data_IF_006394887772
#
_entry.id   IF_006394887772
#
_cell.length_a   1.000
_cell.length_b   1.000
_cell.length_c   1.000
_cell.angle_alpha   90.00
_cell.angle_beta   90.00
_cell.angle_gamma   90.00
#
_symmetry.space_group_name_H-M   'P 1'
#
loop_
_entity.id
_entity.type
_entity.pdbx_description
1 polymer ?
#
# COMPACT_ATOMS: atom_id res chain seq x y z
N UNK A 1 -22.66 -3.60 27.89
CA UNK A 1 -22.14 -1.89 28.04
C UNK A 1 -21.28 -1.29 26.93
N UNK A 2 -20.36 -2.50 26.14
CA UNK A 2 -19.38 -1.95 25.25
C UNK A 2 -19.90 -2.08 23.78
N UNK A 3 -20.93 -2.24 23.25
CA UNK A 3 -22.11 -2.16 22.07
C UNK A 3 -22.20 -0.63 21.82
N UNK A 4 -22.67 0.03 22.72
CA UNK A 4 -23.22 1.30 23.10
C UNK A 4 -22.26 2.30 22.34
N UNK A 5 -20.98 2.07 22.93
CA UNK A 5 -19.69 2.91 22.96
C UNK A 5 -19.24 3.20 21.46
N UNK A 6 -18.98 1.82 21.35
CA UNK A 6 -18.32 2.00 19.25
C UNK A 6 -19.62 2.44 18.49
N UNK A 7 -21.01 2.60 18.89
CA UNK A 7 -21.79 3.21 17.58
C UNK A 7 -22.12 4.33 17.93
N UNK A 8 -21.60 5.26 19.28
CA UNK A 8 -21.50 6.84 19.98
C UNK A 8 -20.35 7.26 18.61
N UNK A 9 -19.40 6.05 18.72
CA UNK A 9 -18.24 6.81 17.78
C UNK A 9 -18.07 6.46 15.98
N UNK A 10 -19.47 5.75 15.77
CA UNK A 10 -20.06 5.79 14.40
C UNK A 10 -21.33 6.81 13.92
N UNK A 11 -21.81 7.11 15.56
CA UNK A 11 -22.83 9.04 14.85
C UNK A 11 -22.06 9.96 15.36
N UNK A 12 -21.00 9.75 16.10
CA UNK A 12 -20.01 11.56 16.28
C UNK A 12 -19.44 11.77 15.13
N UNK A 13 -18.97 11.14 14.19
CA UNK A 13 -18.53 11.30 12.72
C UNK A 13 -19.22 11.28 12.04
N UNK A 14 -20.63 11.55 12.46
CA UNK A 14 -20.99 11.96 11.46
C UNK A 14 -22.19 13.58 11.24
N UNK A 15 -22.08 13.76 12.37
CA UNK A 15 -22.56 15.30 13.06
C UNK A 15 -21.54 16.71 12.96
N UNK A 16 -20.23 16.07 12.44
CA UNK A 16 -19.64 17.80 12.40
C UNK A 16 -20.06 18.28 11.01
N UNK A 17 -20.67 18.91 10.47
CA UNK A 17 -21.00 20.13 9.70
C UNK A 17 -20.36 19.63 8.83
N UNK A 18 -21.27 19.94 7.76
CA UNK A 18 -20.69 20.67 6.09
C UNK A 18 -20.11 21.84 6.39
N UNK A 19 -18.39 21.34 6.40
CA UNK A 19 -17.58 21.93 6.28
C UNK A 19 -15.99 21.38 6.48
N UNK A 20 -16.01 20.25 5.89
CA UNK A 20 -15.20 19.22 5.65
C UNK A 20 -15.50 18.22 5.31
N UNK A 21 -15.68 17.35 3.87
CA UNK A 21 -16.26 16.79 3.53
C UNK A 21 -14.58 15.72 3.31
N UNK A 22 -14.29 15.09 4.33
CA UNK A 22 -12.77 14.17 4.49
C UNK A 22 -13.32 12.93 5.25
N UNK A 23 -13.65 11.84 4.07
CA UNK A 23 -14.01 10.89 4.93
C UNK A 23 -15.48 10.26 4.60
N UNK A 24 -15.59 9.30 3.40
CA UNK A 24 -16.58 8.01 3.46
C UNK A 24 -16.01 7.27 1.99
N UNK A 25 -14.99 6.41 2.50
CA UNK A 25 -14.59 5.45 1.98
C UNK A 25 -14.71 5.46 0.46
N UNK A 26 -13.54 6.10 -0.29
CA UNK A 26 -12.62 5.62 -1.57
C UNK A 26 -12.02 4.45 -1.08
N UNK A 27 -12.37 3.93 -2.13
CA UNK A 27 -11.62 2.52 -2.29
C UNK A 27 -9.56 3.03 -2.60
N UNK A 28 -8.98 2.78 -1.72
CA UNK A 28 -7.55 2.78 -1.38
C UNK A 28 -7.12 4.51 -1.02
N UNK A 29 -7.14 4.15 0.52
CA UNK A 29 -6.41 5.67 1.25
C UNK A 29 -6.99 5.72 2.71
N UNK A 30 -5.83 5.88 3.69
CA UNK A 30 -4.81 5.45 3.49
C UNK A 30 -3.98 5.07 4.61
N UNK A 31 -2.84 3.87 4.32
CA UNK A 31 -2.25 3.63 5.61
C UNK A 31 -2.32 4.43 6.79
N UNK A 32 -2.63 4.09 8.11
CA UNK A 32 -2.43 4.80 8.99
C UNK A 32 -1.53 5.60 9.43
N UNK A 33 -0.35 5.84 8.93
CA UNK A 33 0.55 6.63 8.52
C UNK A 33 -0.13 7.66 7.56
N UNK A 34 -1.28 8.24 7.50
CA UNK A 34 -1.75 8.74 6.42
C UNK A 34 -3.07 9.94 6.41
N UNK A 35 -3.80 9.34 7.78
CA UNK A 35 -4.76 10.42 8.10
C UNK A 35 -4.55 11.67 8.41
N UNK A 36 -4.76 12.99 7.22
CA UNK A 36 -4.67 14.15 7.17
C UNK A 36 -4.52 14.92 8.43
N UNK A 37 -5.81 14.24 9.46
CA UNK A 37 -5.85 15.06 10.47
C UNK A 37 -4.96 14.35 11.50
N UNK A 38 -4.43 13.49 11.40
CA UNK A 38 -3.71 12.99 12.58
C UNK A 38 -2.18 13.29 12.50
N UNK A 39 -1.69 14.33 12.58
CA UNK A 39 -0.62 14.94 12.95
C UNK A 39 0.24 15.14 11.44
N UNK A 40 0.07 16.76 11.44
CA UNK A 40 1.49 17.46 10.33
C UNK A 40 2.45 17.12 11.14
N UNK A 41 3.08 15.93 11.35
CA UNK A 41 4.50 15.69 11.02
C UNK A 41 5.45 16.37 10.04
N UNK A 42 6.36 17.47 10.33
CA UNK A 42 7.21 17.93 9.73
C UNK A 42 7.54 16.86 8.23
N UNK A 43 7.00 16.85 7.10
CA UNK A 43 7.48 16.10 5.93
C UNK A 43 9.15 16.29 5.95
N UNK A 44 9.86 15.15 7.13
CA UNK A 44 11.51 15.21 6.73
C UNK A 44 11.72 14.41 5.73
N UNK A 45 12.70 15.20 5.06
CA UNK A 45 12.96 14.51 3.54
C UNK A 45 14.22 13.11 4.36
N UNK A 46 13.89 12.19 3.56
CA UNK A 46 14.90 11.08 3.82
C UNK A 46 16.65 11.39 3.85
N UNK A 47 16.65 11.31 5.09
CA UNK A 47 17.96 11.32 5.55
C UNK A 47 18.71 10.60 4.57
N UNK A 48 19.86 11.26 3.85
CA UNK A 48 21.15 10.30 3.52
C UNK A 48 21.57 8.99 4.03
N UNK A 49 21.68 7.87 3.40
CA UNK A 49 22.72 6.60 4.16
C UNK A 49 23.84 6.57 3.54
N UNK A 50 25.02 5.95 3.80
CA UNK A 50 25.88 5.58 3.68
C UNK A 50 26.22 5.01 2.12
N UNK A 51 26.88 5.20 1.41
CA UNK A 51 27.27 4.89 0.13
C UNK A 51 27.34 3.21 -0.44
N UNK A 52 26.54 2.19 -1.09
CA UNK A 52 26.52 0.97 -1.66
C UNK A 52 26.55 1.04 -2.71
N UNK A 53 27.60 0.53 -2.96
CA UNK A 53 27.86 0.02 -4.51
C UNK A 53 28.32 -1.59 -4.69
N UNK A 54 27.06 -1.89 -5.40
CA UNK A 54 27.02 -3.73 -5.58
C UNK A 54 27.65 -3.54 -7.65
N UNK A 55 28.62 -4.81 -7.60
CA UNK A 55 28.79 -5.60 -8.53
C UNK A 55 28.19 -6.37 -8.83
N UNK A 56 27.55 -6.39 -10.04
CA UNK A 56 26.78 -7.70 -10.89
C UNK A 56 27.12 -8.05 -12.01
N UNK A 57 28.06 -9.10 -12.48
CA UNK A 57 28.71 -8.87 -13.66
C UNK A 57 29.41 -8.38 -13.84
N UNK A 58 29.36 -7.58 -15.00
CA UNK A 58 29.97 -6.34 -15.49
C UNK A 58 29.66 -5.02 -15.48
N UNK A 59 28.50 -5.04 -14.39
CA UNK A 59 27.83 -3.70 -14.07
C UNK A 59 27.93 -3.17 -12.95
N UNK A 60 28.14 -2.07 -12.24
CA UNK A 60 28.57 -1.64 -11.09
C UNK A 60 27.17 -0.56 -10.88
N UNK A 61 26.28 -0.88 -9.55
CA UNK A 61 25.26 0.07 -9.71
C UNK A 61 25.47 0.61 -8.17
N UNK A 62 25.18 1.98 -8.22
CA UNK A 62 25.51 2.62 -6.88
C UNK A 62 23.72 2.67 -6.09
N UNK A 63 23.61 2.46 -5.28
CA UNK A 63 22.27 2.10 -4.92
C UNK A 63 21.73 3.42 -4.51
N UNK A 64 22.84 4.15 -4.01
CA UNK A 64 22.59 5.50 -3.35
C UNK A 64 21.67 6.47 -4.63
N UNK A 65 22.35 5.87 -5.70
CA UNK A 65 22.08 7.03 -7.22
C UNK A 65 20.27 7.27 -7.19
N UNK A 66 19.79 8.88 -7.29
CA UNK A 66 19.01 9.02 -7.96
C UNK A 66 18.72 9.59 -9.07
N UNK A 67 17.97 10.19 -9.83
CA UNK A 67 17.50 10.18 -11.03
C UNK A 67 17.84 9.59 -11.55
N UNK A 68 17.79 8.31 -11.66
CA UNK A 68 17.79 6.85 -12.63
C UNK A 68 17.04 6.70 -14.12
N UNK A 69 17.67 6.08 -15.00
CA UNK A 69 16.51 5.13 -15.80
C UNK A 69 15.52 4.26 -15.38
N UNK A 70 14.50 4.15 -16.00
CA UNK A 70 13.78 3.12 -15.98
C UNK A 70 14.64 1.68 -16.08
N UNK A 71 15.04 1.54 -17.24
CA UNK A 71 16.56 0.45 -17.89
C UNK A 71 17.44 0.41 -16.56
N UNK A 72 17.77 1.35 -15.71
CA UNK A 72 18.73 1.03 -14.50
C UNK A 72 18.03 0.61 -13.72
N UNK A 73 16.88 0.61 -13.24
CA UNK A 73 16.13 0.00 -12.23
C UNK A 73 15.95 -1.44 -12.66
N UNK A 74 15.82 -1.47 -14.02
CA UNK A 74 15.21 -3.13 -14.18
C UNK A 74 16.67 -3.85 -14.43
N UNK A 75 17.62 -2.80 -14.70
CA UNK A 75 18.66 -3.77 -15.26
C UNK A 75 19.64 -4.19 -13.53
N UNK A 76 19.07 -3.71 -12.64
CA UNK A 76 19.18 -3.65 -10.93
C UNK A 76 18.64 -4.86 -10.32
N UNK A 77 17.01 -4.61 -10.71
CA UNK A 77 16.49 -5.74 -10.70
C UNK A 77 16.50 -6.73 -11.03
N UNK A 78 16.69 -7.08 -12.53
CA UNK A 78 16.94 -8.52 -13.18
C UNK A 78 18.43 -8.96 -12.68
N UNK A 79 19.43 -8.40 -11.38
CA UNK A 79 20.33 -9.22 -11.42
C UNK A 79 20.34 -10.56 -10.65
N UNK A 80 18.92 -11.28 -10.00
CA UNK A 80 18.73 -11.67 -9.38
C UNK A 80 17.11 -12.66 -10.14
N UNK A 81 17.16 -13.53 -9.60
CA UNK A 81 16.36 -14.94 -10.61
C UNK A 81 14.85 -13.96 -9.98
N UNK A 82 14.78 -13.88 -8.67
CA UNK A 82 13.29 -13.67 -8.78
C UNK A 82 12.93 -11.84 -9.50
N UNK A 83 13.82 -11.17 -8.95
CA UNK A 83 13.38 -9.64 -9.86
C UNK A 83 13.69 -10.19 -11.36
N UNK A 84 14.08 -10.53 -11.96
CA UNK A 84 14.00 -11.57 -13.64
C UNK A 84 12.86 -12.04 -14.23
N UNK A 85 12.27 -12.72 -13.11
CA UNK A 85 11.43 -13.23 -13.10
C UNK A 85 9.71 -12.60 -13.23
N UNK A 86 9.89 -11.44 -11.93
CA UNK A 86 9.09 -9.85 -12.18
C UNK A 86 8.73 -9.39 -13.93
N UNK A 87 10.03 -9.13 -13.92
CA UNK A 87 10.05 -7.99 -15.06
C UNK A 87 9.90 -9.02 -16.84
N UNK A 88 10.46 -10.42 -16.72
CA UNK A 88 9.81 -11.13 -17.69
C UNK A 88 8.21 -11.46 -17.84
N UNK A 89 7.86 -11.22 -16.86
CA UNK A 89 6.29 -11.18 -17.10
C UNK A 89 5.55 -9.77 -16.82
N UNK A 90 5.85 -8.70 -16.07
CA UNK A 90 5.60 -7.15 -16.49
C UNK A 90 5.69 -6.97 -18.11
N UNK A 91 6.85 -7.04 -18.45
CA UNK A 91 7.39 -6.83 -20.03
C UNK A 91 6.19 -6.82 -20.90
N UNK A 92 5.39 -7.81 -21.03
CA UNK A 92 4.39 -8.21 -22.32
C UNK A 92 3.15 -7.21 -21.34
N UNK A 93 2.89 -6.92 -20.41
CA UNK A 93 2.10 -5.90 -20.24
C UNK A 93 2.28 -4.61 -20.11
N UNK A 94 3.66 -4.09 -19.77
CA UNK A 94 3.86 -2.61 -20.51
C UNK A 94 4.05 -2.76 -22.17
N UNK A 95 4.54 -3.61 -22.81
CA UNK A 95 4.54 -3.87 -24.27
C UNK A 95 3.19 -3.30 -24.96
N UNK A 96 2.20 -4.40 -24.32
CA UNK A 96 0.61 -4.04 -24.84
C UNK A 96 -0.15 -3.15 -24.29
N UNK A 97 0.59 -2.35 -23.70
CA UNK A 97 -0.56 -1.12 -22.57
C UNK A 97 -1.24 -1.27 -21.91
N UNK A 98 -1.15 -2.85 -21.44
CA UNK A 98 -1.91 -2.65 -19.66
C UNK A 98 -1.82 -2.95 -18.56
N UNK A 99 -0.30 -2.27 -18.74
CA UNK A 99 -0.09 -1.62 -17.10
C UNK A 99 1.30 -0.88 -17.69
N UNK A 100 1.20 0.41 -16.89
CA UNK A 100 1.66 2.05 -16.99
C UNK A 100 2.65 1.90 -16.15
N UNK A 101 4.55 2.79 -16.16
CA UNK A 101 5.41 2.95 -15.46
C UNK A 101 4.90 4.86 -14.85
N UNK A 102 4.86 5.07 -13.99
CA UNK A 102 4.90 6.13 -14.21
C UNK A 102 5.66 7.21 -12.80
N UNK A 103 6.09 8.43 -12.93
CA UNK A 103 6.80 8.92 -12.22
C UNK A 103 6.39 9.23 -10.58
N UNK A 104 6.43 8.48 -9.44
CA UNK A 104 5.79 9.26 -8.21
C UNK A 104 6.87 10.40 -7.95
N UNK A 105 5.86 11.65 -8.85
CA UNK A 105 6.88 12.78 -8.20
C UNK A 105 6.07 13.34 -6.55
N UNK A 106 7.06 14.04 -6.00
CA UNK A 106 6.29 15.03 -4.86
C UNK A 106 5.01 15.41 -5.16
N UNK A 107 4.73 16.34 -5.90
CA UNK A 107 3.08 16.19 -6.24
C UNK A 107 2.05 15.26 -6.49
N UNK A 108 2.87 14.27 -6.95
CA UNK A 108 1.43 12.98 -6.98
C UNK A 108 1.67 12.45 -5.69
N UNK A 109 2.88 12.12 -4.60
CA UNK A 109 2.54 11.83 -3.80
C UNK A 109 1.74 12.66 -2.76
N UNK A 110 1.90 14.06 -2.71
CA UNK A 110 0.98 14.85 -2.14
C UNK A 110 -0.67 15.28 -2.29
N UNK A 111 -0.70 14.76 -3.64
CA UNK A 111 -2.15 14.30 -4.42
C UNK A 111 -2.84 13.16 -3.84
N UNK A 112 -2.17 11.95 -3.67
CA UNK A 112 -2.38 10.93 -2.99
C UNK A 112 -2.41 10.59 -1.24
N UNK A 113 -2.13 11.61 -0.59
CA UNK A 113 -1.74 12.00 0.76
C UNK A 113 -0.48 11.06 1.08
N UNK A 114 0.39 10.57 0.54
CA UNK A 114 1.38 9.88 0.69
C UNK A 114 2.55 10.49 0.97
N UNK A 115 3.49 9.99 2.17
CA UNK A 115 4.35 10.46 2.95
C UNK A 115 5.84 10.40 1.76
N UNK A 116 6.46 11.71 2.06
CA UNK A 116 8.07 11.06 1.35
C UNK A 116 8.69 9.90 1.28
N UNK A 117 8.56 9.09 2.41
CA UNK A 117 8.89 7.86 2.06
C UNK A 117 8.48 6.80 2.04
N UNK A 118 7.09 6.92 0.60
CA UNK A 118 7.11 6.14 -0.08
C UNK A 118 7.40 5.98 -1.59
N UNK A 119 8.27 5.54 -2.16
CA UNK A 119 9.16 5.36 -3.30
C UNK A 119 8.72 4.32 -4.35
N UNK A 120 7.54 4.12 -4.14
CA UNK A 120 7.07 2.75 -4.68
C UNK A 120 4.95 2.80 -4.68
N UNK A 121 4.30 2.65 -5.67
CA UNK A 121 3.40 2.31 -5.23
C UNK A 121 2.26 1.93 -6.45
N UNK A 122 1.72 0.89 -6.62
CA UNK A 122 0.76 -0.11 -7.14
C UNK A 122 -0.80 0.60 -6.95
N UNK A 123 -1.40 1.46 -8.22
CA UNK A 123 -2.71 1.62 -8.72
C UNK A 123 -3.70 1.33 -9.50
N UNK A 124 -4.08 -0.14 -9.64
CA UNK A 124 -5.17 -0.83 -10.41
C UNK A 124 -6.55 -0.06 -10.75
N UNK A 125 -6.95 0.69 -9.89
CA UNK A 125 -8.24 1.56 -10.02
C UNK A 125 -7.88 2.44 -11.19
N UNK A 126 -6.95 3.34 -11.52
CA UNK A 126 -6.59 4.12 -12.61
C UNK A 126 -6.88 3.27 -14.23
N UNK A 127 -7.24 4.43 -15.14
CA UNK A 127 -7.53 3.51 -16.87
C UNK A 127 -6.72 2.16 -17.22
N UNK A 128 -5.80 2.52 -17.16
CA UNK A 128 -4.78 1.37 -16.80
C UNK A 128 -3.66 1.47 -15.97
N UNK A 129 -4.02 0.03 -15.20
CA UNK A 129 -3.33 0.19 -14.14
C UNK A 129 -1.70 0.40 -13.61
N UNK A 130 -1.31 1.27 -12.95
CA UNK A 130 0.19 2.14 -13.18
C UNK A 130 0.64 1.72 -11.98
N UNK A 131 1.56 1.28 -12.05
CA UNK A 131 3.36 1.34 -10.82
C UNK A 131 3.89 2.87 -11.08
N UNK A 132 3.67 3.60 -10.13
CA UNK A 132 4.25 4.60 -9.56
C UNK A 132 5.76 4.35 -8.94
N UNK A 133 6.76 5.06 -9.58
CA UNK A 133 8.15 5.17 -9.05
C UNK A 133 8.57 6.03 -8.80
N UNK A 134 9.35 6.51 -7.46
CA UNK A 134 9.94 7.50 -7.10
C UNK A 134 11.82 7.92 -7.69
N UNK A 135 11.60 8.30 -8.93
CA UNK A 135 12.99 8.24 -9.66
C UNK A 135 13.98 9.41 -9.11
N UNK A 136 13.38 10.54 -8.23
CA UNK A 136 14.22 10.84 -7.24
C UNK A 136 14.74 10.44 -6.15
N UNK A 137 14.12 8.93 -5.89
CA UNK A 137 14.49 8.49 -4.65
C UNK A 137 15.47 7.63 -5.19
N UNK A 138 16.24 6.84 -3.92
CA UNK A 138 17.78 5.97 -4.12
C UNK A 138 16.99 4.72 -4.80
N UNK A 139 17.71 4.66 -6.10
CA UNK A 139 17.75 3.34 -6.98
C UNK A 139 17.59 1.82 -6.07
N UNK A 140 18.31 1.91 -4.99
CA UNK A 140 18.39 0.66 -4.73
C UNK A 140 17.30 0.38 -3.08
N UNK A 141 16.37 1.39 -2.85
CA UNK A 141 15.44 1.55 -2.04
C UNK A 141 13.97 1.09 -3.05
N UNK A 142 14.27 1.54 -4.26
CA UNK A 142 13.04 2.15 -5.12
C UNK A 142 13.24 0.34 -5.61
N UNK A 143 14.49 -0.48 -6.15
CA UNK A 143 14.47 -1.56 -6.64
C UNK A 143 13.91 -2.75 -5.18
N UNK A 144 13.99 -2.31 -4.03
CA UNK A 144 13.56 -3.27 -2.90
C UNK A 144 11.69 -3.43 -3.30
N UNK A 145 11.07 -2.07 -2.78
CA UNK A 145 9.59 -1.89 -3.11
C UNK A 145 9.25 -1.97 -4.37
N UNK A 146 9.95 -1.76 -5.64
CA UNK A 146 9.66 -1.81 -6.93
C UNK A 146 8.93 -3.75 -7.00
N UNK A 147 10.08 -4.32 -6.89
CA UNK A 147 9.56 -5.72 -6.63
C UNK A 147 7.81 -6.20 -6.26
N UNK A 148 7.53 -4.99 -4.84
CA UNK A 148 6.70 -5.64 -4.00
C UNK A 148 5.30 -5.33 -5.20
N UNK A 149 5.69 -4.11 -5.51
CA UNK A 149 4.55 -3.10 -6.25
C UNK A 149 4.16 -4.59 -7.76
N UNK A 150 5.03 -4.62 -8.33
CA UNK A 150 5.35 -5.47 -9.44
C UNK A 150 4.49 -6.59 -9.31
N UNK A 151 4.45 -7.22 -8.20
CA UNK A 151 3.89 -8.48 -7.71
C UNK A 151 2.33 -7.89 -7.50
N UNK A 152 1.71 -6.88 -6.93
CA UNK A 152 0.50 -6.83 -6.51
C UNK A 152 -0.08 -6.54 -9.03
N UNK A 153 1.32 -5.69 -9.21
CA UNK A 153 0.34 -5.83 -10.98
C UNK A 153 0.21 -7.38 -11.14
N UNK A 154 1.05 -8.33 -10.85
CA UNK A 154 0.81 -9.58 -11.73
C UNK A 154 -0.10 -10.56 -10.82
N UNK A 155 -0.63 -10.05 -9.73
CA UNK A 155 -1.71 -10.89 -9.21
C UNK A 155 -3.40 -10.80 -9.39
N UNK A 156 -3.75 -11.72 -10.15
CA UNK A 156 -4.59 -11.56 -10.89
C UNK A 156 -5.98 -11.59 -10.04
N UNK A 157 -5.72 -12.06 -8.56
CA UNK A 157 -6.73 -11.79 -7.93
C UNK A 157 -7.19 -10.59 -6.94
N UNK A 158 -6.40 -9.69 -7.06
CA UNK A 158 -6.62 -8.36 -6.92
C UNK A 158 -8.06 -7.31 -7.30
N UNK A 159 -7.63 -7.79 -8.76
CA UNK A 159 -9.03 -7.16 -9.35
C UNK A 159 -10.54 -7.58 -9.12
N UNK A 160 -10.34 -8.74 -9.03
CA UNK A 160 -11.49 -9.86 -8.62
C UNK A 160 -11.94 -9.78 -7.58
N UNK A 161 -11.12 -10.01 -6.14
CA UNK A 161 -11.41 -9.33 -5.17
C UNK A 161 -11.57 -8.02 -4.29
N UNK A 162 -11.23 -6.62 -5.73
CA UNK A 162 -11.64 -5.52 -5.40
C UNK A 162 -13.53 -5.68 -6.06
N UNK A 163 -13.58 -6.31 -6.63
CA UNK A 163 -15.35 -6.61 -7.46
C UNK A 163 -16.17 -6.87 -6.43
N UNK A 164 -15.74 -7.80 -5.32
CA UNK A 164 -16.23 -8.61 -4.29
C UNK A 164 -16.07 -7.65 -3.20
N UNK A 165 -15.42 -7.09 -2.99
CA UNK A 165 -14.92 -5.91 -1.61
C UNK A 165 -16.20 -4.56 -2.13
N UNK A 166 -15.88 -4.24 -3.15
CA UNK A 166 -16.82 -3.23 -3.86
C UNK A 166 -18.53 -3.45 -4.29
N UNK A 167 -19.11 -5.47 -4.05
CA UNK A 167 -20.16 -5.33 -3.80
C UNK A 167 -20.40 -5.11 -2.20
N UNK A 168 -19.93 -6.00 -1.50
CA UNK A 168 -19.95 -5.42 0.05
C UNK A 168 -19.72 -4.04 0.65
N UNK A 169 -19.04 -3.04 0.07
CA UNK A 169 -18.91 -1.71 -0.01
C UNK A 169 -20.77 -0.69 -0.09
N UNK A 170 -20.54 -1.12 -1.89
CA UNK A 170 -21.89 -0.38 -1.86
C UNK A 170 -23.70 -1.12 -1.66
N UNK A 171 -23.49 -2.67 -0.79
CA UNK A 171 -24.46 -3.04 0.11
C UNK A 171 -24.36 -1.94 1.24
N UNK A 172 -23.37 -1.96 1.88
CA UNK A 172 -23.19 -1.22 3.31
C UNK A 172 -23.70 0.40 2.78
N UNK A 173 -23.66 1.10 1.76
CA UNK A 173 -23.75 2.19 1.23
C UNK A 173 -25.40 1.93 1.18
N UNK A 174 -25.92 1.24 0.57
CA UNK A 174 -27.21 1.08 0.10
C UNK A 174 -28.06 1.17 1.94
N UNK A 175 -27.64 0.47 2.50
CA UNK A 175 -28.41 0.49 3.67
C UNK A 175 -27.69 1.42 4.92
N UNK A 176 -27.17 2.42 4.80
CA UNK A 176 -27.07 3.39 5.21
C UNK A 176 -27.98 4.30 4.69
N UNK A 177 -28.42 4.14 3.42
CA UNK A 177 -28.85 5.16 3.04
C UNK A 177 -31.14 4.42 2.75
N UNK A 178 -30.92 3.74 3.44
CA UNK A 178 -32.03 2.98 3.36
C UNK A 178 -32.93 2.84 4.67
N UNK A 179 -31.51 3.44 5.63
CA UNK A 179 -32.06 3.89 6.87
C UNK A 179 -31.47 5.23 7.45
N UNK A 180 -31.36 5.84 6.58
CA UNK A 180 -31.67 7.72 6.70
C UNK A 180 -30.33 7.44 7.42
N UNK A 181 -29.27 7.42 7.26
CA UNK A 181 -27.99 7.60 8.13
C UNK A 181 -26.52 8.19 6.97
N UNK A 182 -27.44 8.32 5.59
CA UNK A 182 -26.60 9.48 4.64
C UNK A 182 -27.33 11.12 4.93
N UNK A 183 -28.07 11.40 5.71
CA UNK A 183 -28.96 12.33 5.59
C UNK A 183 -28.57 13.12 6.85
N UNK A 184 -28.66 14.89 6.53
CA UNK A 184 -28.35 14.85 8.40
C UNK A 184 -30.21 15.91 8.75
N UNK A 185 -30.88 15.46 9.83
CA UNK A 185 -30.07 14.53 11.01
C UNK A 185 -30.37 13.24 10.76
N UNK A 186 -29.28 12.46 10.71
CA UNK A 186 -29.36 11.28 10.80
C UNK A 186 -30.60 10.64 12.02
N UNK A 187 -30.94 9.62 11.50
CA UNK A 187 -32.00 8.79 11.86
C UNK A 187 -31.68 8.17 13.01
N UNK A 188 -32.31 7.83 14.00
CA UNK A 188 -31.74 6.89 15.17
C UNK A 188 -32.55 5.70 15.10
N UNK A 189 -31.57 4.57 14.94
CA UNK A 189 -31.38 3.13 14.33
C UNK A 189 -32.67 2.62 15.61
N UNK A 190 -33.59 1.97 15.11
CA UNK A 190 -33.99 0.85 15.90
C UNK A 190 -33.19 -0.50 16.38
N UNK A 191 -33.48 -1.36 17.28
CA UNK A 191 -32.22 -2.63 17.74
C UNK A 191 -32.56 -3.49 15.93
N UNK A 192 -33.55 -3.66 15.52
CA UNK A 192 -33.15 -4.24 14.16
C UNK A 192 -32.53 -3.68 12.97
N UNK A 193 -32.55 -2.33 12.64
CA UNK A 193 -31.80 -1.94 11.91
C UNK A 193 -30.20 -1.89 12.59
N UNK A 194 -30.35 -1.45 13.81
CA UNK A 194 -29.08 -1.76 14.04
C UNK A 194 -28.03 -2.83 13.92
N UNK A 195 -28.97 -4.01 14.30
CA UNK A 195 -28.09 -5.29 13.90
C UNK A 195 -27.80 -5.13 12.40
N UNK A 196 -28.82 -4.98 11.77
CA UNK A 196 -28.84 -5.42 10.48
C UNK A 196 -27.81 -4.51 10.06
N UNK A 197 -27.02 -3.26 9.93
CA UNK A 197 -25.87 -2.20 9.77
C UNK A 197 -24.73 -2.89 10.54
N UNK A 198 -24.51 -3.41 11.68
CA UNK A 198 -23.66 -3.92 12.18
C UNK A 198 -23.36 -5.56 11.47
N UNK A 199 -24.30 -6.40 10.78
CA UNK A 199 -23.97 -7.75 9.80
C UNK A 199 -23.51 -7.12 8.51
N UNK A 200 -23.69 -6.31 8.14
CA UNK A 200 -23.37 -5.38 6.77
C UNK A 200 -21.95 -5.42 7.01
N UNK A 201 -21.40 -4.31 7.68
CA UNK A 201 -20.38 -3.81 8.40
C UNK A 201 -19.26 -4.90 8.18
N UNK A 202 -19.73 -5.82 9.66
CA UNK A 202 -18.95 -7.27 9.73
C UNK A 202 -18.36 -7.89 8.39
N UNK A 203 -19.70 -8.56 7.47
CA UNK A 203 -19.51 -8.80 6.36
C UNK A 203 -18.10 -8.11 5.52
N UNK A 204 -19.09 -6.71 5.11
CA UNK A 204 -17.64 -5.84 4.42
C UNK A 204 -16.57 -5.63 5.25
N UNK A 205 -15.82 -5.64 6.51
CA UNK A 205 -14.73 -5.73 7.33
C UNK A 205 -14.52 -7.16 6.79
N UNK A 206 -14.75 -8.13 7.27
CA UNK A 206 -14.10 -9.35 6.93
C UNK A 206 -13.54 -9.57 5.70
N UNK A 207 -14.08 -9.46 4.45
CA UNK A 207 -13.78 -9.72 3.20
C UNK A 207 -12.72 -8.41 3.00
N UNK A 208 -12.87 -7.56 2.92
CA UNK A 208 -11.55 -6.61 3.14
C UNK A 208 -10.40 -7.22 3.87
N UNK A 209 -10.63 -7.36 5.20
CA UNK A 209 -9.48 -8.07 5.83
C UNK A 209 -9.02 -9.02 5.26
N UNK A 210 -9.54 -10.16 4.78
CA UNK A 210 -9.04 -11.27 4.21
C UNK A 210 -8.31 -10.97 2.64
N UNK A 211 -8.78 -9.94 1.95
CA UNK A 211 -8.02 -10.00 0.40
C UNK A 211 -6.77 -9.11 1.03
N UNK A 212 -6.98 -7.80 1.49
CA UNK A 212 -5.45 -6.68 2.02
C UNK A 212 -4.86 -8.11 2.12
N UNK A 213 -4.92 -8.70 3.50
CA UNK A 213 -3.81 -9.65 3.97
C UNK A 213 -3.27 -10.01 2.89
N UNK A 214 -4.27 -11.34 2.25
CA UNK A 214 -3.23 -12.34 1.44
C UNK A 214 -2.48 -11.77 0.24
N UNK A 215 -2.97 -10.31 -0.03
CA UNK A 215 -2.46 -9.55 -1.28
C UNK A 215 -1.19 -8.59 -1.07
N UNK A 216 -1.26 -8.33 0.28
CA UNK A 216 0.31 -8.04 0.93
C UNK A 216 1.21 -9.03 1.76
N UNK A 217 0.54 -10.00 1.80
CA UNK A 217 1.39 -11.48 2.25
C UNK A 217 2.10 -11.36 1.39
N UNK A 218 1.85 -11.83 -0.09
CA UNK A 218 2.01 -12.32 -1.28
C UNK A 218 3.59 -11.58 -1.85
N UNK A 219 3.17 -10.41 -2.16
CA UNK A 219 4.17 -8.94 -2.67
C UNK A 219 4.84 -9.12 -1.62
N UNK A 220 4.60 -9.45 -0.30
CA UNK A 220 6.07 -9.22 0.79
C UNK A 220 6.89 -10.48 0.84
N UNK A 221 6.30 -11.46 0.64
CA UNK A 221 6.92 -12.99 0.31
C UNK A 221 7.99 -12.68 -1.01
N UNK A 222 7.44 -12.12 -1.82
CA UNK A 222 8.18 -12.34 -3.46
C UNK A 222 9.35 -11.44 -3.14
N UNK A 223 9.33 -9.71 -2.43
CA UNK A 223 9.79 -8.93 -1.89
C UNK A 223 10.89 -9.28 -0.96
N UNK A 224 10.78 -10.60 -0.18
CA UNK A 224 11.63 -11.14 0.79
C UNK A 224 12.46 -12.22 -0.49
N UNK A 225 11.81 -12.71 -0.89
CA UNK A 225 12.76 -13.51 -1.75
C UNK A 225 13.73 -12.84 -2.81
N UNK A 226 13.46 -11.74 -3.44
CA UNK A 226 14.21 -10.70 -3.82
C UNK A 226 15.50 -10.43 -2.70
N UNK A 227 14.75 -10.09 -2.15
CA UNK A 227 15.83 -9.46 -0.78
C UNK A 227 17.52 -10.42 0.00
N UNK A 228 16.63 -11.24 0.02
CA UNK A 228 17.65 -12.53 0.24
C UNK A 228 18.20 -13.38 -1.26
N UNK A 229 17.89 -13.01 -1.99
CA UNK A 229 18.99 -13.29 -3.51
C UNK A 229 19.93 -12.23 -3.44
N UNK A 230 19.41 -10.57 -3.02
CA UNK A 230 20.46 -9.88 -3.29
C UNK A 230 21.68 -9.50 -2.21
N UNK A 231 21.23 -10.24 -1.22
CA UNK A 231 22.19 -10.19 0.47
C UNK A 231 23.36 -11.23 0.18
N UNK A 232 22.58 -12.12 -1.09
CA UNK A 232 23.55 -13.60 -0.71
C UNK A 232 24.85 -13.35 -1.72
N UNK A 233 25.02 -11.64 -2.58
CA UNK A 233 26.19 -11.67 -3.32
C UNK A 233 26.69 -10.10 -3.08
N UNK A 234 25.91 -9.33 -2.00
CA UNK A 234 26.59 -8.36 -1.69
C UNK A 234 26.76 -8.23 -0.54
N UNK A 235 27.82 -7.34 0.38
CA UNK A 235 28.50 -7.47 1.50
C UNK A 235 28.01 -5.92 1.89
N UNK A 236 27.54 -5.13 1.38
CA UNK A 236 26.98 -3.66 1.98
C UNK A 236 25.34 -3.50 1.91
N UNK A 237 24.46 -4.61 1.06
CA UNK A 237 23.26 -4.09 1.25
C UNK A 237 22.61 -3.96 2.57
N UNK A 238 22.85 -5.13 3.28
CA UNK A 238 22.40 -5.36 4.90
C UNK A 238 22.59 -4.24 5.73
N UNK A 239 23.60 -3.24 5.36
CA UNK A 239 24.13 -2.37 5.95
C UNK A 239 22.86 -1.35 5.66
N UNK A 240 23.08 -1.40 4.10
CA UNK A 240 22.39 -0.04 3.82
C UNK A 240 20.96 -0.27 3.51
N UNK A 241 20.65 -1.59 3.48
CA UNK A 241 18.84 -1.54 4.26
C UNK A 241 18.76 -0.66 5.68
N UNK A 242 19.64 -1.61 6.63
CA UNK A 242 19.75 -1.06 7.97
C UNK A 242 19.49 0.37 8.32
N UNK A 243 20.48 1.08 7.98
CA UNK A 243 20.63 2.42 7.67
C UNK A 243 19.62 3.30 7.60
N UNK A 244 18.42 2.63 6.52
CA UNK A 244 17.35 3.19 6.27
C UNK A 244 16.30 2.54 7.11
N UNK A 245 16.37 1.66 7.77
CA UNK A 245 15.90 1.23 9.05
C UNK A 245 16.17 2.63 10.43
N UNK A 246 17.35 2.78 10.18
CA UNK A 246 17.46 3.33 11.70
C UNK A 246 17.26 4.80 11.49
N UNK A 247 17.96 5.17 10.26
CA UNK A 247 17.29 6.46 10.37
C UNK A 247 16.24 7.45 9.36
N UNK A 248 15.66 6.10 8.23
CA UNK A 248 14.54 6.82 7.65
C UNK A 248 13.20 6.13 8.09
N UNK A 249 13.25 5.52 9.44
CA UNK A 249 12.19 4.78 10.02
C UNK A 249 11.60 3.64 8.93
N UNK A 250 12.39 3.38 7.90
CA UNK A 250 11.42 2.40 6.90
C UNK A 250 11.41 0.87 7.57
N UNK A 251 10.12 0.15 7.35
CA UNK A 251 9.96 -0.78 7.83
C UNK A 251 10.13 -1.60 6.54
N UNK A 252 11.41 -1.64 6.76
CA UNK A 252 12.56 -2.63 5.49
C UNK A 252 12.66 -4.51 6.34
N UNK A 253 12.42 -5.35 5.71
CA UNK A 253 12.01 -6.61 6.45
C UNK A 253 12.97 -7.40 5.04
N UNK A 254 14.10 -8.81 5.87
CA UNK A 254 14.28 -9.35 5.13
C UNK A 254 13.06 -10.38 4.49
N UNK A 255 12.52 -10.53 5.86
CA UNK A 255 11.08 -11.61 5.50
C UNK A 255 10.14 -10.80 6.78
N UNK A 256 9.55 -10.70 5.89
CA UNK A 256 8.20 -9.41 6.77
C UNK A 256 7.97 -10.43 7.40
N UNK A 257 7.24 -9.96 8.78
CA UNK A 257 6.60 -10.81 9.91
C UNK A 257 5.20 -9.86 9.55
N UNK A 258 4.46 -11.30 10.06
CA UNK A 258 2.65 -10.84 10.01
C UNK A 258 2.13 -9.94 10.69
N UNK A 259 2.56 -9.55 11.79
CA UNK A 259 2.36 -8.28 12.91
C UNK A 259 2.85 -6.60 12.01
N UNK A 260 4.13 -7.06 10.72
CA UNK A 260 3.99 -5.94 10.20
C UNK A 260 2.63 -5.20 9.51
N UNK A 261 2.27 -6.56 8.71
CA UNK A 261 1.23 -6.47 7.35
C UNK A 261 0.36 -5.68 8.22
N UNK A 262 0.20 -6.62 9.68
CA UNK A 262 -1.37 -6.66 10.58
C UNK A 262 -1.26 -5.18 10.94
N UNK A 263 -0.27 -4.88 11.19
CA UNK A 263 -0.81 -3.27 12.05
C UNK A 263 -0.48 -2.26 10.95
N UNK A 264 0.33 -2.63 9.99
CA UNK A 264 0.63 -1.57 8.94
C UNK A 264 -0.99 -1.00 8.06
N UNK A 265 -1.79 -2.09 7.65
CA UNK A 265 -2.64 -1.91 7.27
C UNK A 265 -4.19 -2.17 7.82
N UNK A 266 -3.88 -1.88 9.12
CA UNK A 266 -4.87 -2.08 10.00
C UNK A 266 -6.08 -3.26 9.95
N UNK A 267 -5.34 -4.07 10.14
CA UNK A 267 -6.08 -5.44 9.56
C UNK A 267 -6.74 -6.16 10.86
N UNK A 268 -7.62 -6.67 10.89
CA UNK A 268 -8.48 -7.28 12.13
C UNK A 268 -8.20 -8.73 12.29
N UNK A 269 -6.93 -9.25 13.06
CA UNK A 269 -7.21 -10.93 13.25
C UNK A 269 -8.46 -11.88 13.37
N UNK A 270 -9.06 -10.90 13.86
CA UNK A 270 -10.42 -12.04 13.72
C UNK A 270 -10.99 -12.86 12.43
N UNK A 271 -10.96 -11.64 11.72
CA UNK A 271 -11.06 -11.92 10.35
C UNK A 271 -10.22 -12.94 9.94
N UNK A 272 -9.15 -13.28 10.00
CA UNK A 272 -7.95 -14.26 9.27
C UNK A 272 -8.23 -15.59 9.90
N UNK A 273 -9.36 -15.94 10.77
CA UNK A 273 -9.65 -17.20 11.23
C UNK A 273 -10.58 -17.66 10.22
#
# INVERSE_FOLDING_TARGET
MNKYLLLMALNLSTFASFGNFGGLGGFGGPDLDHDPRYRHRPQDNKVDVAKCEIKRNAQVFHLNKRNYSLDELFALVATTQKGKSVIDQLMPLLDQGKLKISNLTSFERQRRGLGSRTSALFDFTTTVPTIYIGFEDELGLVAHFFVHEATHALDKLIPQEYEVDMIYYNAFKDFQKLFGLDVEPMKELSEYETQKMYEIYEIKEKNRNQHIYRAERYAFDEQGIFTNEVLKVSDCYEDYVQEHVDKNKLKLYRDTPDEHIINAYGINTDYLK
#
